data_IF_149810974392
#
_entry.id   IF_149810974392
#
_cell.length_a   1.000
_cell.length_b   1.000
_cell.length_c   1.000
_cell.angle_alpha   90.00
_cell.angle_beta   90.00
_cell.angle_gamma   90.00
#
_symmetry.space_group_name_H-M   'P 1'
#
loop_
_entity.id
_entity.type
_entity.pdbx_description
1 polymer ?
#
# COMPACT_ATOMS: atom_id res chain seq x y z
N UNK A 1 20.90 -33.70 -17.42
CA UNK A 1 19.90 -32.72 -17.79
C UNK A 1 19.21 -31.55 -16.93
N UNK A 2 19.40 -30.54 -16.30
CA UNK A 2 18.47 -29.87 -14.95
C UNK A 2 17.34 -28.89 -15.50
N UNK A 3 16.19 -29.37 -14.72
CA UNK A 3 15.70 -28.59 -15.61
C UNK A 3 15.63 -27.28 -14.90
N UNK A 4 15.54 -26.35 -15.88
CA UNK A 4 15.81 -24.52 -16.25
C UNK A 4 14.85 -24.04 -15.06
N UNK A 5 15.74 -23.46 -14.39
CA UNK A 5 15.08 -22.95 -13.03
C UNK A 5 13.90 -21.81 -13.30
N UNK A 6 13.14 -21.43 -12.49
CA UNK A 6 12.03 -20.87 -12.21
C UNK A 6 12.27 -19.39 -12.58
N UNK A 7 10.70 -19.29 -13.28
CA UNK A 7 9.92 -18.36 -13.66
C UNK A 7 8.51 -18.20 -12.85
N UNK A 8 8.54 -17.96 -11.37
CA UNK A 8 7.56 -17.83 -10.67
C UNK A 8 8.06 -16.26 -10.35
N UNK A 9 8.12 -15.22 -10.70
CA UNK A 9 8.39 -13.84 -10.42
C UNK A 9 7.47 -13.53 -8.96
N UNK A 10 8.29 -13.73 -8.23
CA UNK A 10 7.77 -13.72 -6.60
C UNK A 10 7.29 -11.87 -6.44
N UNK A 11 5.66 -11.72 -7.28
CA UNK A 11 5.09 -10.77 -7.22
C UNK A 11 4.77 -10.48 -5.54
N UNK A 12 5.68 -10.03 -4.69
CA UNK A 12 5.61 -9.79 -3.31
C UNK A 12 4.63 -8.85 -3.22
N UNK A 13 3.21 -9.48 -2.87
CA UNK A 13 2.20 -8.16 -2.45
C UNK A 13 2.62 -7.81 -1.19
N UNK A 14 3.14 -6.58 -0.75
CA UNK A 14 3.58 -5.98 0.48
C UNK A 14 2.28 -5.63 1.35
N UNK A 15 2.30 -5.71 2.13
CA UNK A 15 0.75 -5.78 2.95
C UNK A 15 1.43 -5.02 4.54
N UNK A 16 0.45 -3.97 4.76
CA UNK A 16 0.60 -2.74 5.86
C UNK A 16 -0.81 -3.37 6.74
N UNK A 17 -0.20 -3.12 7.87
CA UNK A 17 -1.52 -3.58 9.12
C UNK A 17 -1.73 -1.80 9.94
N UNK A 18 -2.67 -1.33 9.72
CA UNK A 18 -3.23 -0.42 9.93
C UNK A 18 -2.85 -0.37 11.84
N UNK A 19 -2.31 1.05 12.30
CA UNK A 19 -1.91 1.15 13.59
C UNK A 19 -2.57 2.39 14.30
N UNK A 20 -3.17 2.21 15.40
CA UNK A 20 -3.85 3.39 16.40
C UNK A 20 -3.17 4.94 15.86
N UNK A 21 -3.88 5.80 15.38
CA UNK A 21 -3.13 6.89 14.49
C UNK A 21 -3.37 6.95 13.25
N UNK A 22 -3.24 6.33 12.25
CA UNK A 22 -2.93 6.29 11.17
C UNK A 22 -3.82 6.83 10.16
N UNK A 23 -3.52 7.57 9.15
CA UNK A 23 -4.42 7.50 7.83
C UNK A 23 -3.79 7.06 6.69
N UNK A 24 -4.64 7.22 5.94
CA UNK A 24 -3.97 6.83 4.26
C UNK A 24 -2.83 7.93 3.72
N UNK A 25 -2.95 8.73 4.57
CA UNK A 25 -1.65 9.76 4.15
C UNK A 25 -0.58 9.70 4.36
N UNK A 26 -0.48 9.04 5.93
CA UNK A 26 0.77 9.22 7.08
C UNK A 26 0.74 7.77 6.54
N UNK A 27 0.26 6.64 5.91
CA UNK A 27 0.91 5.64 5.49
C UNK A 27 1.49 5.69 4.34
N UNK A 28 1.07 6.41 3.40
CA UNK A 28 1.34 6.87 2.27
C UNK A 28 2.60 7.71 2.04
N UNK A 29 2.67 8.75 2.90
CA UNK A 29 4.20 9.24 3.19
C UNK A 29 5.29 8.45 3.67
N UNK A 30 5.18 7.30 4.60
CA UNK A 30 6.17 6.73 5.21
C UNK A 30 6.62 5.76 3.81
N UNK A 31 5.87 5.76 3.25
CA UNK A 31 6.06 4.27 2.04
C UNK A 31 6.92 5.52 1.66
N UNK A 32 7.12 6.50 0.93
CA UNK A 32 7.78 7.45 -0.13
C UNK A 32 8.84 7.78 0.42
N UNK A 33 9.98 7.46 -0.47
CA UNK A 33 11.36 7.91 -0.12
C UNK A 33 11.60 9.51 -0.64
N UNK A 34 13.02 9.94 -0.21
CA UNK A 34 13.22 11.40 -0.56
C UNK A 34 12.10 12.95 -0.17
N UNK A 35 11.38 12.71 0.95
CA UNK A 35 10.70 14.12 1.20
C UNK A 35 9.42 13.95 -0.22
N UNK A 36 8.96 13.43 -0.04
CA UNK A 36 7.76 13.97 -1.23
C UNK A 36 7.00 14.66 -0.62
N UNK A 37 6.74 15.03 -2.00
CA UNK A 37 5.93 16.58 -2.03
C UNK A 37 4.81 16.26 -2.37
N UNK A 38 3.16 16.95 -1.51
CA UNK A 38 2.12 17.11 -1.59
C UNK A 38 1.33 16.25 -1.96
N UNK A 39 1.48 16.90 -4.14
CA UNK A 39 0.67 15.77 -4.76
C UNK A 39 1.42 14.25 -4.90
N UNK A 40 2.06 13.81 -4.54
CA UNK A 40 2.84 12.54 -4.48
C UNK A 40 2.22 11.39 -3.13
N UNK A 41 2.35 12.46 -2.20
CA UNK A 41 1.75 11.85 -1.13
C UNK A 41 0.06 11.37 -1.48
N UNK A 42 -0.24 12.52 -2.25
CA UNK A 42 -1.98 12.62 -2.70
C UNK A 42 -2.08 11.36 -3.30
N UNK A 43 -1.04 10.96 -5.12
CA UNK A 43 -1.44 10.28 -5.47
C UNK A 43 -1.18 8.53 -4.76
N UNK A 44 -0.26 8.70 -3.60
CA UNK A 44 -0.18 7.35 -3.19
C UNK A 44 -0.76 7.29 -2.46
N UNK A 45 -1.33 7.61 -1.60
CA UNK A 45 -2.60 7.26 -0.74
C UNK A 45 -3.94 7.21 -1.30
N UNK A 46 -4.25 7.48 -2.73
CA UNK A 46 -5.30 7.61 -3.29
C UNK A 46 -5.39 5.92 -4.10
N UNK A 47 -4.42 5.48 -4.41
CA UNK A 47 -3.30 4.40 -5.04
C UNK A 47 -3.48 3.09 -3.98
N UNK A 48 -3.40 2.97 -2.64
CA UNK A 48 -3.62 2.36 -1.52
C UNK A 48 -5.41 2.31 -1.19
N UNK A 49 -5.92 3.49 -1.27
CA UNK A 49 -7.52 3.15 -1.10
C UNK A 49 -7.86 2.56 -2.60
N UNK A 50 -7.62 2.48 -3.48
CA UNK A 50 -8.26 2.19 -4.90
C UNK A 50 -7.86 0.52 -4.57
N UNK A 51 -6.52 0.00 -4.34
CA UNK A 51 -6.62 -0.92 -4.20
C UNK A 51 -7.24 -1.73 -2.66
N UNK A 52 -7.60 -1.15 -1.77
CA UNK A 52 -8.13 -1.62 -0.71
C UNK A 52 -10.33 -1.32 -0.25
N UNK A 53 -10.08 -0.40 -1.62
CA UNK A 53 -11.66 -0.67 -1.54
C UNK A 53 -12.52 -1.82 -0.65
N UNK A 54 -12.26 -2.73 -1.17
CA UNK A 54 -13.26 -3.70 -0.61
C UNK A 54 -13.05 -4.41 1.22
N UNK A 55 -11.94 -3.56 1.68
CA UNK A 55 -11.22 -3.52 3.01
C UNK A 55 -11.92 -2.65 3.49
N UNK A 56 -11.74 -1.04 2.63
CA UNK A 56 -11.80 0.25 3.43
C UNK A 56 -13.52 0.82 3.44
N UNK A 57 -13.76 0.30 1.96
CA UNK A 57 -15.67 0.37 1.86
C UNK A 57 -15.33 1.86 0.82
N UNK A 58 -16.71 2.76 1.10
CA UNK A 58 -16.64 3.79 0.22
C UNK A 58 -16.24 4.96 0.75
N UNK A 59 -15.91 5.20 2.05
CA UNK A 59 -15.13 6.16 2.80
C UNK A 59 -13.44 5.96 3.06
N UNK A 60 -12.63 6.64 2.09
CA UNK A 60 -11.42 6.24 2.29
C UNK A 60 -10.58 7.09 3.70
N UNK A 61 -11.26 7.94 4.22
CA UNK A 61 -10.88 8.48 5.27
C UNK A 61 -11.19 7.63 6.83
N UNK A 62 -11.87 6.33 6.44
CA UNK A 62 -11.94 5.48 7.59
C UNK A 62 -11.72 4.31 7.55
N UNK A 63 -10.36 4.34 8.18
CA UNK A 63 -9.62 2.92 8.53
C UNK A 63 -9.52 2.91 10.00
N UNK A 64 -9.31 1.77 10.54
CA UNK A 64 -9.23 0.79 11.97
C UNK A 64 -8.22 0.13 11.94
N UNK A 65 -7.35 0.49 13.11
CA UNK A 65 -6.35 -0.53 13.83
C UNK A 65 -6.62 -2.01 13.39
N UNK A 66 -5.76 -2.61 13.26
CA UNK A 66 -5.97 -3.93 12.84
C UNK A 66 -6.01 -4.21 11.06
N UNK A 67 -6.66 -3.21 10.49
CA UNK A 67 -7.16 -3.69 8.77
C UNK A 67 -5.61 -4.06 8.57
N UNK A 68 -5.73 -4.77 7.22
CA UNK A 68 -4.64 -5.15 6.51
C UNK A 68 -4.64 -4.49 5.34
N UNK A 69 -4.20 -3.34 4.39
CA UNK A 69 -3.81 -3.24 3.48
C UNK A 69 -2.85 -3.30 2.70
N UNK A 70 -3.54 -3.74 1.42
CA UNK A 70 -2.04 -4.07 0.04
C UNK A 70 -1.60 -2.89 -0.36
N UNK A 71 -0.38 -2.95 -0.30
CA UNK A 71 0.46 -1.54 -0.66
C UNK A 71 0.74 -2.33 -2.44
N UNK A 72 0.30 -1.57 -2.76
CA UNK A 72 0.87 -1.41 -4.46
C UNK A 72 1.91 -1.42 -4.55
N UNK A 73 2.58 -1.89 -5.56
CA UNK A 73 3.95 -2.49 -5.55
C UNK A 73 4.71 -1.10 -6.20
N UNK A 74 4.17 -0.47 -7.16
CA UNK A 74 4.55 0.84 -6.97
C UNK A 74 4.99 2.01 -6.28
N UNK A 75 4.62 1.04 -4.99
CA UNK A 75 5.04 2.07 -3.54
C UNK A 75 5.46 1.23 -2.56
N UNK A 76 5.75 0.43 -3.16
CA UNK A 76 6.81 -0.95 -2.39
C UNK A 76 8.54 -0.44 -2.14
#
# INVERSE_FOLDING_TARGET
MSPRENVYQQNFIQTYTVKPGDTLSLIALGLLNNHPGDVAVTHAWQRIYESNIQTIGTNPNVIFPGQVLVIPEDLS
#
